data_IF_539752217769
#
_entry.id   IF_539752217769
#
_cell.length_a   1.000
_cell.length_b   1.000
_cell.length_c   1.000
_cell.angle_alpha   90.00
_cell.angle_beta   90.00
_cell.angle_gamma   90.00
#
_symmetry.space_group_name_H-M   'P 1'
#
loop_
_entity.id
_entity.type
_entity.pdbx_description
1 polymer ?
#
# COMPACT_ATOMS: atom_id res chain seq x y z
N UNK A 1 -18.50 -11.29 -11.58
CA UNK A 1 -17.92 -12.54 -11.36
C UNK A 1 -18.08 -12.82 -9.95
N UNK A 2 -18.19 -13.86 -9.52
CA UNK A 2 -18.43 -14.74 -8.28
C UNK A 2 -17.61 -14.14 -7.41
N UNK A 3 -17.55 -13.28 -6.32
CA UNK A 3 -16.45 -12.69 -5.20
C UNK A 3 -15.86 -13.88 -4.66
N UNK A 4 -14.80 -13.65 -3.97
CA UNK A 4 -13.94 -14.87 -3.22
C UNK A 4 -14.66 -15.71 -2.42
N UNK A 5 -13.96 -16.95 -2.87
CA UNK A 5 -14.74 -18.39 -1.98
C UNK A 5 -14.38 -18.02 -0.43
N UNK A 6 -15.57 -18.78 0.05
CA UNK A 6 -15.82 -18.24 1.83
C UNK A 6 -14.74 -19.09 1.86
N UNK A 7 -13.88 -19.88 1.78
CA UNK A 7 -12.45 -20.23 2.07
C UNK A 7 -11.85 -19.42 2.28
N UNK A 8 -11.43 -19.04 0.95
CA UNK A 8 -10.28 -17.68 0.58
C UNK A 8 -10.32 -15.97 1.62
N UNK A 9 -11.27 -15.96 2.06
CA UNK A 9 -11.81 -15.31 3.11
C UNK A 9 -11.56 -15.39 4.10
N UNK A 10 -11.66 -16.78 4.75
CA UNK A 10 -11.42 -17.13 6.26
C UNK A 10 -10.36 -17.06 6.23
N UNK A 11 -9.46 -17.51 5.35
CA UNK A 11 -7.55 -17.35 5.42
C UNK A 11 -7.14 -16.34 5.58
N UNK A 12 -7.47 -15.35 4.67
CA UNK A 12 -7.38 -14.01 4.24
C UNK A 12 -7.61 -13.69 5.77
N UNK A 13 -9.02 -13.79 6.32
CA UNK A 13 -9.22 -13.47 7.72
C UNK A 13 -8.13 -13.80 8.90
N UNK A 14 -7.69 -14.96 8.40
CA UNK A 14 -7.04 -15.87 10.18
C UNK A 14 -5.58 -15.55 9.91
N UNK A 15 -4.91 -14.92 8.57
CA UNK A 15 -3.71 -14.58 8.44
C UNK A 15 -3.96 -12.83 9.23
N UNK A 16 -5.06 -12.13 9.13
CA UNK A 16 -5.25 -11.23 9.35
C UNK A 16 -5.31 -10.86 10.98
N UNK A 17 -5.89 -11.67 12.05
CA UNK A 17 -6.06 -11.96 13.20
C UNK A 17 -4.10 -11.75 13.54
N UNK A 18 -4.14 -13.03 13.06
CA UNK A 18 -2.76 -13.50 13.32
C UNK A 18 -1.72 -12.44 13.28
N UNK A 19 -1.55 -11.57 12.66
CA UNK A 19 -0.50 -10.76 12.49
C UNK A 19 -0.66 -9.81 13.32
N UNK A 20 -2.07 -9.08 13.70
CA UNK A 20 -2.27 -7.83 14.72
C UNK A 20 -2.15 -7.96 16.13
N UNK A 21 -2.99 -9.83 16.42
CA UNK A 21 -2.51 -10.77 17.40
C UNK A 21 -1.43 -10.24 17.69
N UNK A 22 -0.35 -10.39 17.14
CA UNK A 22 1.13 -10.77 16.89
C UNK A 22 1.85 -9.39 17.55
N UNK A 23 1.49 -7.93 16.82
CA UNK A 23 1.97 -7.20 17.29
C UNK A 23 1.10 -6.76 18.61
N UNK A 24 -0.16 -6.94 18.78
CA UNK A 24 -0.74 -6.29 20.15
C UNK A 24 -0.22 -7.43 21.30
N UNK A 25 -0.05 -8.26 20.98
CA UNK A 25 0.48 -9.33 21.77
C UNK A 25 2.13 -8.68 22.92
N UNK A 26 2.80 -9.14 21.51
CA UNK A 26 4.22 -8.41 22.16
C UNK A 26 4.09 -6.85 22.71
N UNK A 27 3.33 -6.23 22.40
CA UNK A 27 2.90 -4.52 23.33
C UNK A 27 2.36 -4.88 24.22
N UNK A 28 1.29 -5.74 24.81
CA UNK A 28 0.77 -6.11 25.97
C UNK A 28 1.73 -6.86 26.74
N UNK A 29 2.62 -7.84 26.18
CA UNK A 29 3.60 -8.54 27.05
C UNK A 29 4.88 -7.35 27.35
N UNK A 30 5.28 -6.58 26.49
CA UNK A 30 6.34 -5.09 26.44
C UNK A 30 5.70 -4.09 27.96
N UNK A 31 4.47 -3.98 27.79
CA UNK A 31 3.50 -3.52 28.49
C UNK A 31 3.64 -3.78 30.32
N UNK A 32 3.32 -4.71 30.17
CA UNK A 32 2.98 -5.77 31.61
C UNK A 32 4.92 -6.06 32.08
N UNK A 33 5.93 -6.24 31.06
CA UNK A 33 6.62 -6.36 31.48
C UNK A 33 7.75 -5.02 31.93
N UNK A 34 7.56 -3.62 31.81
CA UNK A 34 7.34 -2.71 32.53
C UNK A 34 6.91 -1.94 33.96
N UNK A 35 5.67 -2.39 33.91
CA UNK A 35 4.71 -2.68 34.72
C UNK A 35 5.62 -3.56 36.33
N UNK A 36 6.41 -4.69 35.86
CA UNK A 36 6.45 -5.29 36.69
C UNK A 36 8.25 -5.11 37.13
N UNK A 37 8.77 -3.96 36.35
CA UNK A 37 10.19 -3.30 36.25
C UNK A 37 10.78 -4.68 36.17
N UNK A 38 10.80 -5.69 35.09
CA UNK A 38 11.64 -6.53 34.02
C UNK A 38 11.78 -5.53 32.79
N UNK A 39 12.99 -4.67 33.24
CA UNK A 39 13.36 -3.89 32.30
C UNK A 39 13.73 -4.61 31.06
N UNK A 40 14.52 -5.96 31.40
CA UNK A 40 15.46 -6.61 30.37
C UNK A 40 14.24 -7.26 29.11
N UNK A 41 13.30 -8.08 29.82
CA UNK A 41 12.24 -8.29 28.97
C UNK A 41 11.94 -7.75 28.20
N UNK A 42 11.53 -6.25 28.35
CA UNK A 42 10.73 -4.82 28.00
C UNK A 42 11.66 -4.07 27.22
N UNK A 43 13.14 -4.31 27.16
CA UNK A 43 14.11 -4.16 26.21
C UNK A 43 13.77 -5.18 25.03
N UNK A 44 14.01 -6.45 25.22
CA UNK A 44 14.26 -7.34 24.32
C UNK A 44 12.84 -6.95 23.67
N UNK A 45 11.40 -7.16 24.20
CA UNK A 45 10.37 -7.11 23.35
C UNK A 45 10.31 -5.66 22.73
N UNK A 46 10.54 -4.17 22.90
CA UNK A 46 10.77 -3.39 22.26
C UNK A 46 11.64 -3.75 21.15
N UNK A 47 12.98 -4.51 21.01
CA UNK A 47 14.05 -4.79 19.97
C UNK A 47 13.11 -5.49 18.48
N UNK A 48 12.37 -6.40 19.62
CA UNK A 48 11.78 -7.10 18.93
C UNK A 48 10.05 -6.70 17.71
N UNK A 49 9.35 -5.62 18.51
CA UNK A 49 8.90 -5.19 18.19
C UNK A 49 9.34 -3.97 16.88
N UNK A 50 10.15 -3.17 17.24
CA UNK A 50 11.05 -2.46 15.86
C UNK A 50 11.84 -3.18 15.08
N UNK A 51 12.22 -4.21 15.15
CA UNK A 51 12.62 -5.32 13.87
C UNK A 51 11.28 -5.72 13.22
N UNK A 52 10.04 -5.77 13.83
CA UNK A 52 9.26 -6.43 12.81
C UNK A 52 8.47 -4.94 11.95
N UNK A 53 7.99 -4.04 13.38
CA UNK A 53 7.65 -2.72 11.80
C UNK A 53 8.91 -2.42 11.36
N UNK A 54 10.25 -2.02 11.65
CA UNK A 54 11.23 -1.98 10.39
C UNK A 54 11.16 -2.70 8.94
N UNK A 55 10.51 -3.89 8.93
CA UNK A 55 10.71 -5.38 7.74
C UNK A 55 9.20 -4.86 7.46
N UNK A 56 8.38 -4.34 8.17
CA UNK A 56 6.55 -4.29 7.45
C UNK A 56 7.15 -3.21 6.59
N UNK A 57 7.75 -1.78 7.32
CA UNK A 57 7.69 -0.61 6.40
C UNK A 57 8.68 -0.51 5.30
N UNK A 58 9.67 -1.97 5.59
CA UNK A 58 10.55 -1.86 4.12
C UNK A 58 9.75 -2.75 2.97
N UNK A 59 8.92 -3.73 3.19
CA UNK A 59 7.77 -4.35 3.21
C UNK A 59 6.79 -3.87 1.69
N UNK A 60 5.99 -2.83 2.43
CA UNK A 60 5.52 -1.88 2.26
C UNK A 60 6.11 -0.71 0.49
N UNK A 61 7.27 -0.36 1.32
CA UNK A 61 8.24 0.47 0.50
C UNK A 61 8.24 0.01 -0.53
N UNK A 62 8.61 -1.92 -0.59
CA UNK A 62 8.81 -2.22 -1.82
C UNK A 62 7.77 -2.15 -2.75
N UNK A 63 6.44 -3.16 -2.44
CA UNK A 63 5.14 -2.76 -2.75
C UNK A 63 4.93 -1.91 -3.59
N UNK A 64 5.20 -0.82 -2.82
CA UNK A 64 4.78 1.07 -3.40
C UNK A 64 5.89 0.88 -4.45
N UNK A 65 7.18 1.07 -4.66
CA UNK A 65 8.19 0.63 -5.62
C UNK A 65 7.52 -0.11 -6.96
N UNK A 66 7.01 -1.16 -6.63
CA UNK A 66 6.49 -1.77 -7.87
C UNK A 66 5.40 -1.39 -8.56
N UNK A 67 4.43 -0.85 -7.67
CA UNK A 67 3.35 -0.49 -8.22
C UNK A 67 3.74 0.96 -9.01
N UNK A 68 5.25 1.82 -8.74
CA UNK A 68 5.49 2.60 -9.82
C UNK A 68 6.19 2.49 -10.83
N UNK A 69 6.53 1.06 -10.72
CA UNK A 69 7.85 0.26 -11.85
C UNK A 69 6.26 0.19 -12.45
N UNK A 70 4.82 -0.55 -12.51
CA UNK A 70 4.28 -1.14 -13.21
C UNK A 70 3.26 -0.19 -14.20
N UNK A 71 3.28 0.98 -13.40
CA UNK A 71 2.80 2.47 -13.74
C UNK A 71 3.27 2.73 -14.68
N UNK A 72 4.91 3.17 -14.65
CA UNK A 72 6.01 4.26 -15.55
C UNK A 72 6.00 2.71 -17.07
N UNK A 73 5.74 1.80 -16.58
CA UNK A 73 6.06 0.60 -17.51
C UNK A 73 5.03 0.70 -18.41
N UNK A 74 3.72 0.66 -18.04
CA UNK A 74 2.39 0.33 -18.54
C UNK A 74 2.30 -1.30 -18.33
N UNK A 75 2.79 -1.59 -17.62
CA UNK A 75 2.65 -3.11 -17.16
C UNK A 75 1.30 -3.32 -16.78
N UNK A 76 0.27 -3.69 -17.37
CA UNK A 76 -1.21 -4.13 -17.05
C UNK A 76 -1.30 -5.46 -16.33
N UNK A 77 -0.01 -5.99 -16.76
CA UNK A 77 -0.33 -7.83 -15.48
C UNK A 77 0.33 -7.24 -14.41
N UNK A 78 1.74 -6.85 -14.11
CA UNK A 78 1.58 -6.37 -13.03
C UNK A 78 1.21 -4.94 -12.21
N UNK A 79 0.57 -4.30 -12.80
CA UNK A 79 -0.33 -3.66 -12.08
C UNK A 79 -1.57 -4.50 -11.44
N UNK A 80 -2.50 -5.31 -12.69
CA UNK A 80 -3.09 -6.56 -11.71
C UNK A 80 -3.04 -7.25 -10.30
N UNK A 81 -1.27 -7.54 -10.42
CA UNK A 81 -1.06 -8.48 -9.18
C UNK A 81 -0.36 -7.84 -8.02
N UNK A 82 -0.34 -6.01 -8.02
CA UNK A 82 -0.10 -5.46 -7.32
C UNK A 82 -1.13 -5.41 -6.28
N UNK A 83 -2.74 -5.21 -6.89
CA UNK A 83 -4.04 -4.57 -6.36
C UNK A 83 -4.79 -6.06 -5.53
N UNK A 84 -5.30 -5.65 -4.18
CA UNK A 84 -6.58 -6.97 -3.70
C UNK A 84 -7.55 -6.88 -4.36
N UNK A 85 -8.02 -8.01 -4.08
CA UNK A 85 -9.25 -8.47 -5.52
C UNK A 85 -10.76 -8.73 -4.53
N UNK A 86 -10.83 -7.90 -3.78
CA UNK A 86 -11.85 -7.19 -3.01
C UNK A 86 -12.70 -6.49 -4.05
N UNK A 87 -14.11 -6.35 -3.30
CA UNK A 87 -15.35 -4.80 -3.51
C UNK A 87 -14.47 -3.50 -3.21
N UNK A 88 -13.74 -3.58 -2.25
CA UNK A 88 -13.39 -2.53 -1.15
C UNK A 88 -12.22 -1.65 -1.71
N UNK A 89 -11.42 -2.19 -2.83
CA UNK A 89 -10.46 -1.59 -3.74
C UNK A 89 -11.40 -0.33 -4.14
N UNK A 90 -10.33 0.87 -4.53
CA UNK A 90 -10.81 1.98 -4.92
C UNK A 90 -9.48 2.21 -5.88
N UNK A 91 -9.68 3.84 -6.82
CA UNK A 91 -8.83 4.86 -7.27
C UNK A 91 -9.33 5.35 -7.70
N UNK A 92 -8.92 6.99 -7.43
CA UNK A 92 -9.50 8.12 -7.71
C UNK A 92 -7.83 8.61 -8.44
N UNK A 93 -8.22 8.59 -10.06
CA UNK A 93 -7.13 9.32 -10.77
C UNK A 93 -7.19 10.87 -10.63
N UNK A 94 -6.17 11.61 -10.81
CA UNK A 94 -6.81 13.23 -10.74
C UNK A 94 -7.81 13.61 -11.69
N UNK A 95 -8.90 14.19 -11.24
CA UNK A 95 -9.94 14.85 -12.03
C UNK A 95 -11.42 13.67 -11.81
N UNK A 96 -10.82 12.98 -11.49
CA UNK A 96 -11.56 11.63 -11.61
C UNK A 96 -13.00 11.58 -10.43
N UNK A 97 -13.68 10.72 -10.70
CA UNK A 97 -14.31 10.40 -9.11
C UNK A 97 -14.01 8.73 -8.75
N UNK A 98 -14.44 8.23 -7.46
CA UNK A 98 -13.65 7.74 -7.06
C UNK A 98 -14.49 6.19 -8.09
N UNK A 99 -13.52 5.36 -8.28
CA UNK A 99 -13.90 4.22 -9.12
C UNK A 99 -13.65 3.15 -8.14
N UNK A 100 -14.57 2.17 -7.92
CA UNK A 100 -14.42 0.95 -6.86
C UNK A 100 -14.75 -0.22 -7.50
N UNK A 101 -13.94 -1.10 -6.70
CA UNK A 101 -14.18 -2.42 -7.02
C UNK A 101 -13.24 -3.11 -8.29
N UNK A 102 -13.29 -4.26 -7.86
CA UNK A 102 -11.64 -4.65 -8.82
C UNK A 102 -11.70 -4.67 -10.15
N UNK A 103 -12.70 -4.84 -10.75
CA UNK A 103 -13.15 -4.63 -12.39
C UNK A 103 -12.86 -3.81 -12.85
N UNK A 104 -13.93 -2.48 -12.36
CA UNK A 104 -13.70 -1.19 -13.19
C UNK A 104 -11.88 -0.14 -12.46
N UNK A 105 -11.84 -1.38 -11.59
CA UNK A 105 -10.23 -0.45 -11.14
C UNK A 105 -9.64 -0.77 -12.12
N UNK A 106 -9.42 -2.07 -12.72
CA UNK A 106 -8.33 -2.70 -13.10
C UNK A 106 -8.43 -2.20 -14.82
N UNK A 107 -9.97 -2.19 -15.18
CA UNK A 107 -10.47 -1.36 -16.30
C UNK A 107 -9.75 0.30 -16.46
N UNK A 108 -9.94 0.95 -15.32
CA UNK A 108 -8.97 2.22 -15.49
C UNK A 108 -7.67 2.46 -15.07
N UNK A 109 -7.64 0.95 -14.94
CA UNK A 109 -5.95 1.36 -15.24
C UNK A 109 -5.51 0.92 -16.77
N UNK A 110 -5.86 -0.43 -16.99
CA UNK A 110 -5.66 -0.49 -18.54
C UNK A 110 -5.82 0.48 -19.79
N UNK A 111 -6.90 1.22 -19.19
CA UNK A 111 -7.00 2.74 -20.16
C UNK A 111 -5.90 3.39 -19.99
N UNK A 112 -5.42 3.81 -18.42
CA UNK A 112 -4.13 4.70 -18.12
C UNK A 112 -3.01 4.08 -18.73
N UNK A 113 -2.57 3.15 -18.37
CA UNK A 113 -1.65 2.34 -18.95
C UNK A 113 -0.89 2.14 -20.62
N UNK A 114 -1.97 2.34 -21.50
CA UNK A 114 -2.01 2.26 -22.82
C UNK A 114 -1.36 3.61 -22.94
N UNK A 115 -1.76 4.95 -22.94
CA UNK A 115 -1.04 5.84 -22.56
C UNK A 115 0.57 5.67 -22.38
N UNK A 116 1.18 5.03 -21.31
CA UNK A 116 2.52 5.04 -20.55
C UNK A 116 2.82 4.27 -22.07
N UNK A 117 2.27 3.45 -22.74
CA UNK A 117 3.01 2.75 -23.44
C UNK A 117 3.26 2.98 -24.16
N UNK A 118 3.22 3.99 -24.73
CA UNK A 118 2.78 5.11 -26.46
C UNK A 118 3.79 6.62 -26.11
N UNK A 119 3.95 6.87 -24.84
CA UNK A 119 4.57 7.67 -24.67
C UNK A 119 5.87 7.88 -23.65
N UNK A 120 6.88 8.29 -23.66
CA UNK A 120 8.02 8.49 -22.37
C UNK A 120 7.82 9.04 -21.63
N UNK A 121 7.18 8.73 -20.05
CA UNK A 121 7.27 9.18 -18.85
C UNK A 121 8.17 8.41 -18.10
N UNK A 122 8.52 9.59 -17.07
CA UNK A 122 9.49 9.12 -15.83
C UNK A 122 8.39 9.76 -14.83
N UNK A 123 8.11 8.75 -13.48
CA UNK A 123 7.72 9.12 -12.66
C UNK A 123 8.55 9.04 -11.33
N UNK A 124 9.19 10.37 -11.01
CA UNK A 124 9.99 10.44 -9.86
C UNK A 124 9.05 10.63 -8.87
N UNK A 125 9.51 9.55 -7.52
CA UNK A 125 8.80 9.92 -6.32
C UNK A 125 9.57 11.29 -5.28
N UNK A 126 8.79 11.94 -5.05
CA UNK A 126 9.06 13.22 -3.64
C UNK A 126 8.61 12.53 -2.18
N UNK A 127 8.89 13.61 -1.28
CA UNK A 127 8.20 13.28 0.10
C UNK A 127 7.73 12.01 0.44
N UNK A 128 7.99 10.91 0.12
CA UNK A 128 7.74 9.63 0.84
C UNK A 128 7.43 9.41 2.08
N UNK A 129 6.30 9.14 2.89
CA UNK A 129 5.78 9.03 3.85
C UNK A 129 5.21 7.50 4.25
N UNK A 130 6.02 7.14 5.06
CA UNK A 130 4.84 5.27 5.35
C UNK A 130 4.61 5.01 6.05
N UNK A 131 3.44 5.11 6.86
CA UNK A 131 3.28 4.33 8.02
C UNK A 131 2.47 3.17 7.87
N UNK A 132 2.55 2.54 8.76
CA UNK A 132 2.29 1.00 8.91
C UNK A 132 1.32 0.92 10.25
N UNK A 133 0.23 0.02 10.01
CA UNK A 133 -0.53 -0.17 11.48
C UNK A 133 -1.13 -1.58 11.28
N UNK A 134 -0.76 -2.42 11.75
CA UNK A 134 -1.07 -3.83 11.76
C UNK A 134 -0.76 -4.40 10.74
N UNK A 135 -2.09 -4.73 9.75
CA UNK A 135 -2.07 -5.13 8.19
C UNK A 135 -2.68 -4.04 7.75
N UNK A 136 -2.86 -2.66 7.95
CA UNK A 136 -2.97 -1.47 6.87
C UNK A 136 -1.73 -0.50 6.92
N UNK A 137 -1.54 0.03 6.01
CA UNK A 137 -0.16 0.85 5.73
C UNK A 137 -0.62 1.66 4.51
N UNK A 138 -0.31 3.15 5.18
CA UNK A 138 -0.79 4.67 4.08
C UNK A 138 0.58 4.70 3.50
N UNK A 139 0.82 5.15 2.51
CA UNK A 139 2.26 5.82 2.05
C UNK A 139 1.27 7.29 1.25
N UNK A 140 2.17 8.27 1.84
CA UNK A 140 2.13 9.16 0.86
C UNK A 140 3.33 9.67 0.35
N UNK A 141 2.95 10.25 -0.96
CA UNK A 141 4.25 10.90 -1.65
C UNK A 141 3.98 12.01 -2.66
N UNK A 142 4.97 12.61 -3.27
CA UNK A 142 4.44 13.27 -4.58
C UNK A 142 5.36 13.05 -5.86
N UNK A 143 4.22 12.58 -6.59
CA UNK A 143 4.45 12.08 -8.26
C UNK A 143 4.87 13.35 -8.86
N UNK A 144 6.13 13.28 -9.40
CA UNK A 144 6.77 14.32 -10.63
C UNK A 144 6.97 13.33 -11.65
N UNK A 145 5.49 14.24 -12.55
CA UNK A 145 5.89 13.18 -13.92
C UNK A 145 6.57 14.67 -15.00
N UNK A 146 7.74 13.77 -15.63
CA UNK A 146 8.29 14.34 -16.54
C UNK A 146 8.78 13.65 -17.81
N UNK A 147 8.84 14.16 -19.27
CA UNK A 147 8.49 13.45 -20.24
C UNK A 147 8.02 14.12 -21.51
N UNK A 148 7.93 13.40 -23.16
CA UNK A 148 8.18 14.44 -24.09
C UNK A 148 6.86 15.12 -23.91
N UNK A 149 5.68 15.09 -23.53
CA UNK A 149 4.29 15.98 -23.20
C UNK A 149 3.77 15.91 -21.87
N UNK A 150 3.88 15.56 -21.12
CA UNK A 150 3.91 15.20 -19.88
C UNK A 150 4.58 15.63 -18.85
N UNK A 151 4.01 16.78 -17.94
CA UNK A 151 4.33 17.82 -17.34
C UNK A 151 3.70 17.99 -15.96
N UNK A 152 3.32 17.44 -14.68
CA UNK A 152 3.04 17.66 -13.49
C UNK A 152 3.06 17.07 -12.64
N UNK A 153 2.33 17.43 -10.78
CA UNK A 153 2.69 17.27 -10.13
C UNK A 153 1.51 16.66 -9.01
N UNK A 154 1.41 15.42 -8.58
CA UNK A 154 0.14 14.69 -8.40
C UNK A 154 0.76 14.30 -6.24
N UNK A 155 -0.28 14.55 -5.92
CA UNK A 155 -0.49 14.23 -4.70
C UNK A 155 -1.16 13.20 -4.77
N UNK A 156 0.08 11.89 -4.01
CA UNK A 156 -0.38 10.69 -3.79
C UNK A 156 -0.47 9.67 -2.64
N UNK A 157 -1.86 9.17 -2.16
CA UNK A 157 -1.74 8.69 -1.04
C UNK A 157 -2.28 7.14 -1.38
N UNK A 158 -1.47 6.35 -0.77
CA UNK A 158 -1.49 4.75 -1.51
C UNK A 158 -1.85 3.91 0.11
N UNK A 159 -2.76 3.64 -0.05
CA UNK A 159 -3.21 2.19 0.77
C UNK A 159 -3.29 1.09 0.70
N UNK A 160 -2.20 0.04 1.48
CA UNK A 160 -2.09 -1.39 1.37
C UNK A 160 -2.72 -2.08 2.72
N UNK A 161 -2.81 -3.34 1.97
CA UNK A 161 -3.31 -3.85 3.36
C UNK A 161 -2.52 -5.72 3.15
N UNK A 162 -2.30 -5.86 4.09
CA UNK A 162 -1.21 -7.05 4.17
C UNK A 162 -2.32 -8.55 3.90
N UNK A 163 -2.09 -9.32 3.25
CA UNK A 163 -2.94 -10.48 2.58
C UNK A 163 -2.01 -11.70 2.21
N UNK A 164 -1.90 -13.04 2.85
CA UNK A 164 -0.85 -13.92 2.41
C UNK A 164 0.68 -13.65 2.44
N UNK A 165 1.58 -12.99 3.50
CA UNK A 165 2.57 -12.86 3.65
C UNK A 165 3.09 -11.54 2.20
N UNK A 166 2.40 -10.55 1.97
CA UNK A 166 2.26 -9.97 0.78
C UNK A 166 1.57 -8.17 1.04
N UNK A 167 2.01 -7.26 1.15
CA UNK A 167 1.50 -6.20 0.99
C UNK A 167 0.07 -5.69 -0.74
N UNK A 168 -0.69 -5.64 -0.37
CA UNK A 168 -1.60 -4.88 -1.46
C UNK A 168 -2.31 -4.02 -1.41
N UNK A 169 -2.30 -3.35 -2.92
CA UNK A 169 -2.68 -1.99 -2.60
C UNK A 169 -4.07 -2.36 -2.51
N UNK A 170 -4.77 -1.45 -1.70
CA UNK A 170 -6.59 -1.50 -1.47
C UNK A 170 -7.19 0.19 -2.13
N UNK A 171 -6.33 1.07 -2.01
CA UNK A 171 -6.21 2.31 -2.51
C UNK A 171 -5.42 3.02 -3.09
N UNK A 172 -5.45 3.70 -4.51
CA UNK A 172 -4.57 4.58 -4.91
C UNK A 172 -5.74 6.23 -5.15
N UNK A 173 -5.44 7.47 -4.36
CA UNK A 173 -5.76 8.62 -4.85
C UNK A 173 -5.00 9.37 -4.93
N UNK A 174 -4.76 9.89 -6.62
CA UNK A 174 -3.97 10.90 -7.08
C UNK A 174 -4.67 12.43 -7.15
N UNK A 175 -4.69 13.51 -6.70
CA UNK A 175 -5.10 14.78 -6.51
C UNK A 175 -3.80 15.61 -7.19
N UNK A 176 -4.31 16.56 -8.43
CA UNK A 176 -3.21 17.36 -8.58
C UNK A 176 -2.78 18.65 -7.92
N UNK A 177 -1.67 18.85 -7.70
CA UNK A 177 -0.98 19.75 -6.81
C UNK A 177 -1.22 21.40 -7.14
N UNK A 178 -2.28 21.97 -6.90
CA UNK A 178 -2.30 23.25 -7.17
C UNK A 178 -1.51 24.52 -6.66
N UNK A 179 -1.33 24.33 -5.42
CA UNK A 179 -0.78 25.27 -4.40
C UNK A 179 -0.35 24.80 -3.43
N UNK A 180 1.42 25.29 -3.16
CA UNK A 180 2.14 24.91 -2.34
C UNK A 180 2.16 25.87 -0.60
N UNK A 181 1.71 25.18 0.57
CA UNK A 181 1.89 26.02 1.22
C UNK A 181 3.42 25.66 2.32
#
# INVERSE_FOLDING_TARGET
MPGPSREARNLEAEDAESLSLQIERLERERDYAIENEDYATAARLRDQLKVMQEDHVAAVVAANKLFYRCFQQGDAKGMARIWAKGDHIGVVHPGANLISGRDDVMASWDLILESFRTVRVVIDLENIQVHVNGRTALVNCIEVMSGDRVGGRVVATNLFEWHDGRWLMILHHGSGAAISF
#
